data_IF_100276101319
#
_entry.id   IF_100276101319
#
_cell.length_a   1.000
_cell.length_b   1.000
_cell.length_c   1.000
_cell.angle_alpha   90.00
_cell.angle_beta   90.00
_cell.angle_gamma   90.00
#
_symmetry.space_group_name_H-M   'P 1'
#
loop_
_entity.id
_entity.type
_entity.pdbx_description
1 polymer ?
#
# COMPACT_ATOMS: atom_id res chain seq x y z
N UNK A 1 -15.54 -3.04 -12.33
CA UNK A 1 -13.66 -3.67 -11.63
C UNK A 1 -13.73 -2.58 -10.31
N UNK A 2 -12.86 -2.16 -9.77
CA UNK A 2 -13.24 -1.33 -8.14
C UNK A 2 -11.87 -1.02 -8.28
N UNK A 3 -10.94 0.50 -8.00
CA UNK A 3 -9.81 0.31 -8.03
C UNK A 3 -9.58 0.58 -6.50
N UNK A 4 -7.98 0.22 -5.79
CA UNK A 4 -7.47 0.03 -4.85
C UNK A 4 -6.08 0.53 -5.00
N UNK A 5 -5.76 1.08 -3.25
CA UNK A 5 -4.27 0.84 -2.94
C UNK A 5 -4.10 0.66 -2.57
N UNK A 6 -2.77 -0.42 -2.46
CA UNK A 6 -2.23 -1.05 -1.49
C UNK A 6 -0.66 -1.01 -1.48
N UNK A 7 0.25 -1.32 -0.15
CA UNK A 7 1.21 -1.45 -0.15
C UNK A 7 1.53 -2.70 -1.00
N UNK A 8 3.15 -2.51 -2.14
CA UNK A 8 3.56 -3.59 -2.15
C UNK A 8 5.21 -3.65 -1.80
N UNK A 9 5.71 -4.84 -1.95
CA UNK A 9 7.44 -4.92 -1.47
C UNK A 9 7.82 -5.77 -2.23
N UNK A 10 9.02 -5.98 -2.56
CA UNK A 10 9.86 -6.98 -3.57
C UNK A 10 10.55 -7.70 -2.24
N UNK A 11 9.99 -8.92 -2.38
CA UNK A 11 10.93 -10.11 -1.71
C UNK A 11 12.35 -10.54 -2.00
N UNK A 12 12.77 -11.22 -1.33
CA UNK A 12 14.02 -11.28 -1.50
C UNK A 12 13.84 -12.56 -2.89
N UNK A 13 13.15 -12.64 -3.68
CA UNK A 13 13.02 -13.37 -4.98
C UNK A 13 12.55 -12.22 -6.18
N UNK A 14 12.80 -11.21 -5.79
CA UNK A 14 12.51 -10.16 -6.53
C UNK A 14 11.08 -10.17 -6.88
N UNK A 15 10.04 -10.80 -6.62
CA UNK A 15 8.70 -10.84 -6.86
C UNK A 15 8.10 -9.71 -6.05
N UNK A 16 7.04 -9.42 -6.70
CA UNK A 16 5.90 -8.54 -5.96
C UNK A 16 5.19 -9.22 -5.17
N UNK A 17 5.06 -8.17 -3.58
CA UNK A 17 4.11 -9.20 -2.60
C UNK A 17 3.37 -7.73 -2.10
N UNK A 18 1.85 -8.04 -2.03
CA UNK A 18 1.31 -7.13 -1.76
C UNK A 18 0.77 -7.29 -0.07
N UNK A 19 1.09 -6.20 0.68
CA UNK A 19 0.51 -6.29 2.01
C UNK A 19 -1.43 -5.37 2.08
N UNK A 20 -1.69 -6.59 2.02
CA UNK A 20 -3.20 -6.16 2.48
C UNK A 20 -4.25 -5.82 3.43
N UNK A 21 -2.76 -5.56 4.66
CA UNK A 21 -3.52 -5.13 5.72
C UNK A 21 -3.31 -3.41 5.60
N UNK A 22 -3.31 -2.68 4.87
CA UNK A 22 -3.24 -1.61 4.34
C UNK A 22 -4.40 -1.78 2.60
N UNK A 23 -4.94 -1.29 2.96
CA UNK A 23 -5.55 -1.15 1.57
C UNK A 23 -6.73 0.27 1.43
N UNK A 24 -6.83 0.83 0.56
CA UNK A 24 -8.14 2.46 0.64
C UNK A 24 -8.70 2.23 -0.86
N UNK A 25 -9.57 3.17 -1.08
CA UNK A 25 -10.08 3.05 -2.57
C UNK A 25 -9.33 4.88 -2.75
N UNK A 26 -8.83 5.36 -1.72
CA UNK A 26 -8.39 6.74 -2.12
C UNK A 26 -7.06 6.45 -2.10
N UNK A 27 -6.39 7.43 -2.86
CA UNK A 27 -4.59 7.65 -2.41
C UNK A 27 -4.25 8.27 -1.20
N UNK A 28 -5.18 9.36 -1.00
CA UNK A 28 -5.11 10.30 -0.33
C UNK A 28 -4.94 9.77 1.29
N UNK A 29 -6.05 8.90 1.93
CA UNK A 29 -6.65 8.02 2.78
C UNK A 29 -5.70 7.28 3.08
N UNK A 30 -4.72 6.65 1.41
CA UNK A 30 -3.99 5.37 1.86
C UNK A 30 -2.85 6.11 2.56
N UNK A 31 -2.18 7.00 1.81
CA UNK A 31 -1.10 7.98 2.14
C UNK A 31 -1.01 8.49 4.02
N UNK A 32 -2.43 8.69 3.90
CA UNK A 32 -2.72 8.92 5.94
C UNK A 32 -2.64 7.71 6.19
N UNK A 33 -3.15 6.59 6.35
CA UNK A 33 -2.85 5.53 7.25
C UNK A 33 -1.36 5.10 7.23
N UNK A 34 -0.52 5.27 6.14
CA UNK A 34 0.73 4.84 6.00
C UNK A 34 1.32 5.74 7.10
N UNK A 35 0.67 6.89 6.87
CA UNK A 35 2.28 7.74 8.08
C UNK A 35 1.32 7.82 9.20
N UNK A 36 -0.10 7.94 9.84
CA UNK A 36 -0.25 7.02 10.92
C UNK A 36 0.78 5.68 11.33
N UNK A 37 0.38 5.18 10.91
CA UNK A 37 1.19 3.84 10.67
C UNK A 37 2.74 3.83 11.21
N UNK A 38 3.44 4.88 10.81
CA UNK A 38 4.61 5.36 11.09
C UNK A 38 6.12 4.81 9.80
N UNK A 39 5.08 4.96 8.00
CA UNK A 39 5.90 5.04 7.27
C UNK A 39 6.00 6.02 7.00
N UNK A 40 7.28 6.27 6.43
CA UNK A 40 7.85 7.82 6.15
C UNK A 40 8.15 7.48 4.35
N UNK A 41 7.66 8.09 3.67
CA UNK A 41 7.94 8.84 2.47
C UNK A 41 9.29 9.22 2.40
N UNK A 42 9.82 8.54 1.21
CA UNK A 42 10.93 9.52 0.54
C UNK A 42 10.53 9.81 -0.58
N UNK A 43 11.07 11.12 -0.95
CA UNK A 43 10.46 11.95 -2.19
C UNK A 43 11.64 12.24 -3.10
N UNK A 44 11.73 11.86 -4.17
CA UNK A 44 12.42 12.37 -5.74
C UNK A 44 11.50 12.52 -6.17
N UNK A 45 12.02 14.22 -6.60
CA UNK A 45 11.39 15.31 -7.46
C UNK A 45 9.87 15.45 -7.29
N UNK A 46 9.59 15.83 -6.01
CA UNK A 46 8.15 16.12 -5.63
C UNK A 46 7.37 15.27 -5.54
N UNK A 47 7.19 13.62 -6.05
CA UNK A 47 6.40 12.82 -5.78
C UNK A 47 7.33 11.53 -4.57
N UNK A 48 6.68 11.37 -3.96
CA UNK A 48 6.40 10.08 -3.06
C UNK A 48 6.75 8.93 -3.73
N UNK A 49 7.47 8.21 -3.99
CA UNK A 49 7.98 6.84 -4.81
C UNK A 49 8.30 5.71 -3.97
N UNK A 50 8.75 5.84 -2.51
CA UNK A 50 9.41 4.95 -1.81
C UNK A 50 8.73 4.98 -0.28
N UNK A 51 8.18 3.82 0.23
CA UNK A 51 8.00 4.45 1.88
C UNK A 51 8.80 3.51 2.37
N UNK A 52 9.11 3.71 3.64
CA UNK A 52 10.00 2.57 4.59
C UNK A 52 9.83 2.60 6.01
N UNK A 53 9.92 1.73 6.65
CA UNK A 53 9.56 1.76 8.25
C UNK A 53 10.74 2.17 8.90
N UNK A 54 10.81 3.29 10.04
CA UNK A 54 11.78 3.62 10.93
C UNK A 54 12.58 2.67 11.54
N UNK A 55 11.99 1.58 11.75
CA UNK A 55 12.95 0.70 12.54
C UNK A 55 13.54 -0.56 11.42
N UNK A 56 12.89 -0.68 10.28
CA UNK A 56 13.25 -2.08 8.90
C UNK A 56 14.82 -1.17 8.20
N UNK A 57 15.77 -1.77 8.38
CA UNK A 57 16.86 -1.17 7.31
C UNK A 57 16.93 -0.88 5.69
N UNK A 58 16.13 -2.01 5.36
CA UNK A 58 16.13 -1.78 4.15
C UNK A 58 14.77 -2.88 3.61
N UNK A 59 13.23 -1.88 3.39
CA UNK A 59 12.26 -2.09 3.06
C UNK A 59 11.61 -1.31 2.29
N UNK A 60 12.10 -1.16 1.26
CA UNK A 60 11.49 -0.06 0.41
C UNK A 60 9.64 -0.70 -0.16
N UNK A 61 8.94 -0.35 0.45
CA UNK A 61 7.35 -0.31 0.29
C UNK A 61 6.99 1.02 -1.17
N UNK A 62 6.25 0.21 -1.76
CA UNK A 62 5.86 1.00 -2.77
C UNK A 62 4.12 1.14 -2.95
N UNK A 63 3.25 2.25 -3.02
CA UNK A 63 2.54 2.14 -3.19
C UNK A 63 1.71 1.91 -4.92
N UNK A 64 0.63 0.59 -4.87
CA UNK A 64 0.04 0.31 -6.03
C UNK A 64 -1.02 0.24 -5.96
N UNK A 65 -1.31 0.57 -7.58
CA UNK A 65 -3.30 0.27 -7.91
C UNK A 65 -3.69 -1.52 -8.63
N UNK A 66 -4.40 -1.74 -7.38
CA UNK A 66 -5.18 -2.78 -7.68
C UNK A 66 -6.55 -3.05 -8.62
N UNK A 67 -6.57 -3.84 -9.34
CA UNK A 67 -8.09 -3.79 -9.94
C UNK A 67 -9.01 -5.14 -9.03
N UNK A 68 -10.17 -4.81 -8.57
CA UNK A 68 -10.67 -5.85 -7.87
C UNK A 68 -12.24 -6.47 -8.52
N UNK A 69 -12.45 -7.69 -8.85
CA UNK A 69 -13.95 -7.41 -9.61
C UNK A 69 -14.99 -6.88 -8.55
N UNK A 70 -16.18 -7.04 -9.14
CA UNK A 70 -16.57 -6.25 -8.30
C UNK A 70 -17.87 -7.30 -7.26
N UNK A 71 -17.64 -8.37 -7.57
CA UNK A 71 -17.96 -9.30 -6.67
C UNK A 71 -17.44 -9.55 -5.75
N UNK A 72 -16.14 -9.56 -5.75
CA UNK A 72 -15.32 -9.74 -4.16
C UNK A 72 -15.56 -8.22 -3.33
N UNK A 73 -15.83 -7.49 -3.93
CA UNK A 73 -15.63 -6.33 -3.33
C UNK A 73 -16.91 -6.21 -2.26
N UNK A 74 -17.45 -6.75 -2.71
CA UNK A 74 -19.24 -6.53 -1.31
C UNK A 74 -18.54 -7.29 -0.37
N UNK A 75 -17.39 -8.14 0.02
CA UNK A 75 -17.33 -8.96 1.10
C UNK A 75 -16.64 -8.66 2.02
N UNK A 76 -15.98 -7.46 1.99
CA UNK A 76 -14.69 -6.56 2.75
C UNK A 76 -15.64 -5.52 3.80
N UNK A 77 -16.97 -5.37 3.95
CA UNK A 77 -17.78 -4.92 4.62
C UNK A 77 -18.51 -5.70 5.93
N UNK A 78 -17.80 -6.57 6.06
CA UNK A 78 -18.16 -7.81 7.19
C UNK A 78 -17.11 -8.39 7.81
N UNK A 79 -16.12 -8.22 8.89
CA UNK A 79 -15.48 -8.02 9.56
C UNK A 79 -15.54 -7.47 10.59
N UNK A 80 -16.04 -7.88 12.50
CA UNK A 80 -16.72 -7.03 12.85
C UNK A 80 -16.00 -6.71 13.76
#
# INVERSE_FOLDING_TARGET
MIDYYVLGERNCYGRIEYNLNVISRYRSTFENELFERGYICDCSDEDCWYYRLPDKEVIDYYIRKIHVPVEEARNKKSVI
#
